data_IF_197915345824
#
_entry.id   IF_197915345824
#
_cell.length_a   1.000
_cell.length_b   1.000
_cell.length_c   1.000
_cell.angle_alpha   90.00
_cell.angle_beta   90.00
_cell.angle_gamma   90.00
#
_symmetry.space_group_name_H-M   'P 1'
#
loop_
_entity.id
_entity.type
_entity.pdbx_description
1 polymer ?
#
# COMPACT_ATOMS: atom_id res chain seq x y z
N UNK A 1 4.28 0.54 10.75
CA UNK A 1 5.05 -0.40 9.53
C UNK A 1 3.24 -1.42 9.03
N UNK A 2 3.35 -0.97 7.72
CA UNK A 2 2.25 -1.81 7.13
C UNK A 2 2.37 -3.40 7.04
N UNK A 3 2.03 -4.54 7.96
CA UNK A 3 2.19 -5.43 7.95
C UNK A 3 2.21 -6.25 6.59
N UNK A 4 3.55 -7.17 6.01
CA UNK A 4 3.80 -7.75 5.20
C UNK A 4 2.85 -8.28 4.77
N UNK A 5 2.06 -9.31 5.45
CA UNK A 5 0.89 -9.90 5.34
C UNK A 5 -0.51 -8.90 4.03
N UNK A 6 -0.66 -7.54 4.29
CA UNK A 6 -1.17 -6.69 3.69
C UNK A 6 -0.93 -6.50 2.52
N UNK A 7 0.37 -6.52 2.26
CA UNK A 7 0.57 -5.93 1.07
C UNK A 7 0.92 -6.81 0.24
N UNK A 8 1.23 -8.56 0.94
CA UNK A 8 0.61 -9.90 0.04
C UNK A 8 -0.45 -9.78 -0.48
N UNK A 9 -1.29 -8.85 0.43
CA UNK A 9 -2.99 -9.72 0.21
C UNK A 9 -3.29 -8.31 -1.21
N UNK A 10 -2.71 -7.35 -1.11
CA UNK A 10 -2.61 -6.64 -1.96
C UNK A 10 -2.15 -7.15 -3.39
N UNK A 11 -1.36 -7.67 -3.70
CA UNK A 11 -0.38 -8.29 -4.73
C UNK A 11 -0.98 -9.40 -5.21
N UNK A 12 -1.91 -10.19 -3.70
CA UNK A 12 -2.80 -11.18 -4.67
C UNK A 12 -4.17 -10.94 -5.56
N UNK A 13 -4.83 -9.90 -4.82
CA UNK A 13 -5.97 -9.17 -5.54
C UNK A 13 -5.40 -8.61 -6.64
N UNK A 14 -4.35 -7.84 -6.93
CA UNK A 14 -4.18 -7.55 -8.60
C UNK A 14 -3.27 -7.97 -9.01
N UNK A 15 -3.07 -9.35 -8.69
CA UNK A 15 -2.65 -10.48 -9.33
C UNK A 15 -4.03 -10.90 -10.43
N UNK A 16 -4.94 -11.21 -9.34
CA UNK A 16 -6.47 -11.69 -9.79
C UNK A 16 -6.95 -10.64 -10.45
N UNK A 17 -6.58 -8.94 -10.19
CA UNK A 17 -7.18 -8.25 -11.35
C UNK A 17 -6.74 -8.26 -12.37
N UNK A 18 -5.25 -8.71 -12.78
CA UNK A 18 -5.06 -9.01 -13.75
C UNK A 18 -5.23 -10.17 -15.20
N UNK A 19 -5.71 -11.24 -14.48
CA UNK A 19 -6.25 -12.49 -14.33
C UNK A 19 -7.53 -12.75 -14.79
N UNK A 20 -8.64 -12.02 -13.93
CA UNK A 20 -9.89 -11.80 -14.42
C UNK A 20 -10.29 -10.09 -13.84
N UNK A 21 -11.52 -9.84 -13.88
CA UNK A 21 -12.32 -8.52 -13.74
C UNK A 21 -12.52 -8.72 -12.13
N UNK A 22 -11.88 -8.42 -11.18
CA UNK A 22 -12.04 -7.98 -9.82
C UNK A 22 -13.62 -7.73 -9.42
N UNK A 23 -14.34 -8.50 -8.76
CA UNK A 23 -15.99 -8.22 -8.26
C UNK A 23 -15.58 -7.42 -7.36
N UNK A 24 -16.98 -6.71 -7.00
CA UNK A 24 -16.90 -5.19 -6.02
C UNK A 24 -16.61 -5.37 -5.06
N UNK A 25 -17.08 -6.37 -4.37
CA UNK A 25 -16.43 -6.78 -2.93
C UNK A 25 -14.99 -6.78 -3.03
N UNK A 26 -13.81 -7.57 -3.56
CA UNK A 26 -12.87 -7.58 -3.86
C UNK A 26 -11.94 -6.04 -4.27
N UNK A 27 -12.39 -5.13 -5.05
CA UNK A 27 -11.96 -4.24 -5.04
C UNK A 27 -12.04 -3.23 -4.37
N UNK A 28 -13.51 -3.39 -3.30
CA UNK A 28 -13.47 -2.49 -2.24
C UNK A 28 -12.45 -3.12 -0.88
N UNK A 29 -12.30 -3.93 -0.85
CA UNK A 29 -11.00 -4.37 -0.15
C UNK A 29 -9.68 -4.19 -0.48
N UNK A 30 -9.18 -4.09 -1.82
CA UNK A 30 -8.64 -3.44 -2.51
C UNK A 30 -7.83 -1.93 -2.54
N UNK A 31 -8.80 -1.29 -2.65
CA UNK A 31 -8.97 0.40 -2.33
C UNK A 31 -8.53 0.38 -0.87
N UNK A 32 -9.75 -0.06 0.38
CA UNK A 32 -9.32 0.01 1.59
C UNK A 32 -7.84 -0.37 2.28
N UNK A 33 -7.15 -1.19 1.80
CA UNK A 33 -6.11 -2.00 1.55
C UNK A 33 -4.99 -1.10 1.30
N UNK A 34 -4.62 -0.32 0.00
CA UNK A 34 -3.73 0.49 -0.49
C UNK A 34 -3.97 1.90 0.10
N UNK A 35 -5.13 2.50 0.66
CA UNK A 35 -5.64 3.69 1.30
C UNK A 35 -4.99 4.01 2.80
N UNK A 36 -4.64 2.45 3.39
CA UNK A 36 -3.99 1.96 4.71
C UNK A 36 -2.51 1.88 4.37
N UNK A 37 -2.09 1.50 3.54
CA UNK A 37 -0.80 1.37 2.86
C UNK A 37 0.05 2.85 2.80
N UNK A 38 -0.65 3.53 1.61
CA UNK A 38 -0.43 4.64 1.64
C UNK A 38 -0.40 6.11 2.52
N UNK A 39 -0.99 5.64 3.60
CA UNK A 39 -1.16 6.65 4.75
C UNK A 39 0.03 5.89 5.57
N UNK A 40 0.66 5.14 5.99
CA UNK A 40 1.84 4.10 6.45
C UNK A 40 3.00 4.79 5.58
N UNK A 41 2.73 4.58 4.02
CA UNK A 41 4.05 5.20 3.65
C UNK A 41 4.76 6.64 3.36
N UNK A 42 3.25 7.33 3.63
CA UNK A 42 3.66 8.90 3.98
C UNK A 42 4.01 9.06 4.91
N UNK A 43 3.68 8.34 6.04
CA UNK A 43 3.96 8.18 7.31
C UNK A 43 5.60 8.43 7.52
N UNK A 44 6.08 6.97 7.18
CA UNK A 44 7.15 6.81 6.95
C UNK A 44 8.17 7.63 5.87
N UNK A 45 7.56 8.39 4.97
CA UNK A 45 8.31 8.91 3.88
C UNK A 45 8.88 10.28 4.69
N UNK A 46 7.88 10.51 5.09
CA UNK A 46 8.15 12.31 5.95
C UNK A 46 9.11 11.84 6.99
N UNK A 47 9.11 10.91 7.54
CA UNK A 47 9.75 10.58 8.79
C UNK A 47 11.57 9.93 8.20
N UNK A 48 11.65 9.67 7.05
CA UNK A 48 12.64 9.38 6.44
C UNK A 48 13.48 10.83 5.76
N UNK A 49 12.36 11.55 5.28
CA UNK A 49 13.10 12.82 4.92
C UNK A 49 12.98 13.97 5.54
N UNK A 50 12.31 13.80 7.29
CA UNK A 50 12.92 14.75 8.15
C UNK A 50 14.50 14.14 8.80
N UNK A 51 14.66 12.71 8.41
CA UNK A 51 16.43 12.81 8.53
C UNK A 51 17.59 13.22 7.48
N UNK A 52 16.66 13.51 6.36
CA UNK A 52 17.73 14.17 5.39
C UNK A 52 18.26 15.58 5.97
N UNK A 53 19.42 15.31 6.29
CA UNK A 53 19.85 16.67 6.66
C UNK A 53 20.72 16.88 5.19
N UNK A 54 20.24 18.20 4.61
CA UNK A 54 20.69 18.46 3.49
C UNK A 54 22.68 18.71 4.02
N UNK A 55 23.53 18.54 3.86
CA UNK A 55 24.82 18.85 4.07
C UNK A 55 25.60 19.61 3.24
N UNK A 56 25.42 20.98 3.37
CA UNK A 56 25.95 21.90 1.97
C UNK A 56 27.50 21.55 2.38
#
# INVERSE_FOLDING_TARGET
MVGQEKIDRINELAKLAKERTLTEGEEKERQALRKEYIQAFRKNAKQQFDRIKIVD
#
